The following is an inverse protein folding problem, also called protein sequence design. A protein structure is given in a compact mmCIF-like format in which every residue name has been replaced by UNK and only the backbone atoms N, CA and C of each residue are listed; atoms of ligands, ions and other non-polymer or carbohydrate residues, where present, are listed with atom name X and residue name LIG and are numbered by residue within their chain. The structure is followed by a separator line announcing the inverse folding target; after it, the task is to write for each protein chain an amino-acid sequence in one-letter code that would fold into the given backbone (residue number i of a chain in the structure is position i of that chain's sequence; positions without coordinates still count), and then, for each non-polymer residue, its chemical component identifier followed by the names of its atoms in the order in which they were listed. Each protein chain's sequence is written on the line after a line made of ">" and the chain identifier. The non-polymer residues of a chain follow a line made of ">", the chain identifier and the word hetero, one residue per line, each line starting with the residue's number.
data_IF_173457959197
#
_entry.id   IF_173457959197
#
_cell.length_a   1.000
_cell.length_b   1.000
_cell.length_c   1.000
_cell.angle_alpha   90.00
_cell.angle_beta   90.00
_cell.angle_gamma   90.00
#
_symmetry.space_group_name_H-M   'P 1'
#
loop_
_entity.id
_entity.type
_entity.pdbx_description
1 polymer ?
#
# COMPACT_ATOMS: atom_id res chain seq x y z
N UNK A 1 1.23 12.58 1.92
CA UNK A 1 1.71 10.92 1.90
C UNK A 1 0.41 10.70 3.20
N UNK A 2 -0.63 10.70 2.68
CA UNK A 2 -1.52 10.03 4.06
C UNK A 2 -1.52 8.33 4.08
N UNK A 3 -0.94 8.37 5.21
CA UNK A 3 -0.79 7.39 6.23
C UNK A 3 -1.99 6.72 6.51
N UNK A 4 -2.57 5.35 5.92
CA UNK A 4 -3.61 4.74 6.00
C UNK A 4 -3.38 4.18 7.57
N UNK A 5 -2.35 3.40 7.78
CA UNK A 5 -2.19 2.55 9.31
C UNK A 5 -0.77 2.24 9.31
N UNK A 6 -0.05 2.05 10.62
CA UNK A 6 0.89 1.16 11.29
C UNK A 6 1.01 0.40 11.41
N UNK A 7 1.56 -0.92 11.38
CA UNK A 7 1.34 -2.36 11.69
C UNK A 7 2.91 -2.97 11.69
N UNK A 8 3.17 -3.89 12.95
CA UNK A 8 4.38 -4.87 12.74
C UNK A 8 5.72 -3.86 12.36
N UNK A 9 5.55 -2.16 12.66
CA UNK A 9 6.83 -1.52 12.14
C UNK A 9 6.79 -0.91 10.99
N UNK A 10 5.79 -1.36 10.58
CA UNK A 10 5.76 -0.76 8.33
C UNK A 10 4.59 0.25 8.55
N UNK A 11 4.96 1.19 7.98
CA UNK A 11 4.19 2.20 7.54
C UNK A 11 3.18 1.96 6.57
N UNK A 12 2.10 2.48 6.31
CA UNK A 12 1.26 1.52 5.04
C UNK A 12 0.61 3.08 4.35
N UNK A 13 0.98 3.70 3.43
CA UNK A 13 0.40 4.73 3.00
C UNK A 13 0.42 4.87 1.42
N UNK A 14 -0.43 5.76 0.81
CA UNK A 14 -0.33 6.41 -0.61
C UNK A 14 0.71 7.50 -1.20
N UNK A 15 1.31 7.75 -1.75
CA UNK A 15 1.50 9.02 -2.52
C UNK A 15 0.26 9.66 -2.84
N UNK A 16 0.84 11.67 -2.86
CA UNK A 16 -0.57 12.01 -3.46
C UNK A 16 -0.84 12.07 -4.73
N UNK A 17 0.36 12.12 -5.40
CA UNK A 17 0.57 12.04 -7.24
C UNK A 17 0.82 10.61 -7.59
N UNK A 18 -0.54 10.41 -7.98
CA UNK A 18 -0.73 8.79 -7.94
C UNK A 18 -0.31 8.65 -9.87
N UNK A 19 0.14 9.66 -10.60
CA UNK A 19 0.35 9.82 -12.59
C UNK A 19 -0.44 10.37 -12.82
N UNK A 20 -0.70 10.21 -14.09
CA UNK A 20 -1.60 10.44 -15.18
C UNK A 20 -1.32 9.68 -16.14
N UNK A 21 -2.69 8.86 -16.49
CA UNK A 21 -3.65 8.83 -15.75
C UNK A 21 -3.21 7.65 -14.24
N UNK A 22 -4.23 8.01 -13.58
CA UNK A 22 -4.06 7.42 -12.04
C UNK A 22 -4.28 5.75 -12.10
N UNK A 23 -3.10 5.73 -10.96
CA UNK A 23 -2.96 4.01 -11.17
C UNK A 23 -3.94 2.99 -10.46
N UNK A 24 -4.06 2.16 -10.77
CA UNK A 24 -5.19 0.81 -9.93
C UNK A 24 -4.48 0.99 -8.30
N UNK A 25 -5.63 0.82 -7.76
CA UNK A 25 -5.59 0.66 -6.13
C UNK A 25 -4.55 -0.07 -5.87
N UNK A 26 -3.53 0.79 -4.84
CA UNK A 26 -2.53 -0.11 -4.11
C UNK A 26 -1.66 1.02 -3.16
N UNK A 27 -0.84 0.20 -2.34
CA UNK A 27 -0.73 0.79 -0.79
C UNK A 27 1.11 0.39 -1.14
N UNK A 28 1.93 1.39 -0.43
CA UNK A 28 3.06 1.26 -0.27
C UNK A 28 3.42 1.30 0.97
N UNK A 29 4.09 -0.05 1.37
CA UNK A 29 4.73 -0.64 2.85
C UNK A 29 6.31 0.25 2.94
N UNK A 30 6.77 0.54 4.02
CA UNK A 30 8.10 1.22 3.93
C UNK A 30 8.41 1.37 5.30
N UNK A 31 9.43 1.09 5.52
CA UNK A 31 10.55 0.97 6.71
C UNK A 31 11.61 2.22 6.52
N UNK A 32 12.55 2.99 7.12
CA UNK A 32 13.75 3.78 6.93
C UNK A 32 14.44 3.39 5.31
N UNK A 33 15.08 2.02 5.44
CA UNK A 33 15.97 0.83 4.82
C UNK A 33 15.10 -0.06 3.48
N UNK A 34 13.85 0.04 4.09
CA UNK A 34 13.21 -0.66 2.74
C UNK A 34 11.82 -0.38 2.28
N UNK A 35 11.31 -0.45 1.13
CA UNK A 35 9.98 -0.28 0.75
C UNK A 35 9.21 -1.67 -0.24
N UNK A 36 8.12 -1.34 -0.22
CA UNK A 36 7.30 -2.19 -1.57
C UNK A 36 6.10 -1.33 -1.75
N UNK A 37 5.72 -1.56 -2.57
CA UNK A 37 4.24 -1.40 -3.19
C UNK A 37 3.62 -3.11 -3.60
N UNK A 38 1.90 -2.71 -3.01
CA UNK A 38 1.05 -4.31 -3.43
C UNK A 38 -0.07 -3.54 -3.95
N UNK A 39 -0.41 -3.74 -5.30
CA UNK A 39 -1.45 -3.97 -5.78
C UNK A 39 -2.47 -4.15 -4.82
N UNK A 40 -3.66 -3.79 -5.17
CA UNK A 40 -5.05 -5.01 -3.93
C UNK A 40 -5.35 -5.74 -4.66
N UNK A 41 -5.71 -5.09 -6.32
CA UNK A 41 -6.63 -6.05 -6.90
C UNK A 41 -6.41 -6.67 -8.00
N UNK A 42 -6.27 -7.99 -8.52
CA UNK A 42 -8.08 -8.91 -7.96
C UNK A 42 -7.41 -9.77 -6.80
N UNK A 43 -6.44 -9.89 -6.34
CA UNK A 43 -5.45 -10.34 -5.46
C UNK A 43 -4.43 -9.05 -4.59
N UNK A 44 -4.15 -8.97 -3.16
CA UNK A 44 -3.18 -8.48 -3.21
C UNK A 44 -1.83 -9.09 -3.83
N UNK A 45 -0.85 -8.06 -4.25
CA UNK A 45 0.30 -8.87 -5.08
C UNK A 45 1.45 -7.92 -4.99
N UNK A 46 2.31 -8.13 -4.79
CA UNK A 46 3.53 -7.63 -4.96
C UNK A 46 4.24 -6.69 -6.04
N UNK A 47 3.77 -5.18 -6.73
CA UNK A 47 4.39 -4.39 -7.65
C UNK A 47 5.72 -4.43 -7.73
N UNK A 48 6.53 -3.97 -6.56
CA UNK A 48 8.00 -4.11 -6.58
C UNK A 48 8.29 -4.10 -5.13
N UNK A 49 9.43 -4.51 -4.81
CA UNK A 49 10.19 -4.67 -3.05
C UNK A 49 11.18 -4.79 -3.38
N UNK A 50 12.18 -3.56 -2.52
CA UNK A 50 13.44 -3.45 -2.26
C UNK A 50 13.50 -3.43 -0.66
N UNK A 51 14.64 -4.15 -0.67
CA UNK A 51 15.08 -4.38 1.27
C UNK A 51 14.01 -5.05 2.26
N UNK A 52 13.00 -5.72 1.56
CA UNK A 52 12.11 -6.59 2.36
C UNK A 52 12.28 -7.86 1.68
N UNK A 53 12.70 -8.93 3.03
CA UNK A 53 13.17 -10.21 2.94
C UNK A 53 11.95 -10.66 2.81
N UNK A 54 12.09 -12.45 2.50
CA UNK A 54 10.96 -13.13 1.87
C UNK A 54 9.73 -13.50 3.37
N UNK A 55 10.48 -13.09 4.10
CA UNK A 55 9.32 -13.41 5.53
C UNK A 55 8.35 -12.27 5.98
N UNK A 56 9.21 -11.22 5.75
CA UNK A 56 8.30 -9.73 5.97
C UNK A 56 7.63 -9.53 4.80
N UNK A 57 7.96 -10.01 3.56
CA UNK A 57 7.20 -9.71 2.60
C UNK A 57 5.79 -10.24 2.81
N UNK A 58 5.63 -11.67 3.00
CA UNK A 58 4.73 -12.81 3.28
C UNK A 58 3.81 -12.10 4.26
N UNK A 59 4.36 -11.75 5.18
CA UNK A 59 3.43 -11.12 6.36
C UNK A 59 2.85 -9.46 6.26
N UNK A 60 3.87 -8.61 5.15
CA UNK A 60 2.93 -7.62 4.47
C UNK A 60 1.58 -7.58 3.63
N UNK A 61 2.04 -9.12 2.93
CA UNK A 61 0.68 -9.38 1.97
C UNK A 61 -0.55 -10.56 2.90
N UNK A 62 -0.27 -10.72 3.99
CA UNK A 62 -1.36 -11.25 4.86
C UNK A 62 -1.92 -9.72 5.92
N UNK A 63 -1.21 -8.66 5.91
CA UNK A 63 -1.83 -7.79 6.43
C UNK A 63 -1.93 -6.69 5.88
N UNK A 64 -2.11 -6.88 4.57
CA UNK A 64 -2.72 -6.06 2.99
C UNK A 64 -3.77 -6.62 3.00
N UNK A 65 -3.86 -8.14 3.06
CA UNK A 65 -5.18 -8.62 2.79
C UNK A 65 -6.32 -8.62 3.66
N UNK A 66 -5.92 -8.38 4.90
CA UNK A 66 -6.71 -8.37 6.24
C UNK A 66 -7.21 -6.78 5.95
N UNK A 67 -6.58 -5.89 5.82
CA UNK A 67 -6.79 -4.43 5.63
C UNK A 67 -7.65 -4.20 4.39
N UNK A 68 -7.57 -5.08 3.32
CA UNK A 68 -7.82 -4.79 2.05
C UNK A 68 -9.35 -3.59 2.19
N UNK A 69 -10.07 -4.16 2.71
CA UNK A 69 -11.07 -2.51 2.40
C UNK A 69 -10.64 -1.57 3.28
N UNK A 70 -10.21 -1.03 4.62
CA UNK A 70 -9.44 -0.04 5.15
C UNK A 70 -8.41 0.91 4.17
N UNK A 71 -7.93 -0.17 3.29
CA UNK A 71 -6.82 0.83 2.13
C UNK A 71 -7.98 1.04 1.10
N UNK A 72 -8.69 0.92 0.49
CA UNK A 72 -9.45 1.11 -0.33
C UNK A 72 -10.61 2.27 0.14
N UNK A 73 -11.28 1.83 1.20
CA UNK A 73 -11.69 3.28 1.86
C UNK A 73 -11.37 4.54 1.78
N UNK A 74 -9.85 4.23 2.30
CA UNK A 74 -9.01 5.82 2.63
C UNK A 74 -8.31 5.78 1.15
N UNK A 75 -7.92 5.05 -0.17
CA UNK A 75 -7.90 5.12 -1.33
C UNK A 75 -9.18 6.14 -1.69
N UNK A 76 -10.13 5.40 -1.96
CA UNK A 76 -11.22 6.69 -2.36
C UNK A 76 -11.56 7.91 -1.70
N UNK A 77 -11.48 7.73 -0.63
CA UNK A 77 -11.78 8.91 0.10
C UNK A 77 -10.67 10.31 -0.23
N UNK A 78 -9.16 9.64 -0.36
CA UNK A 78 -8.50 10.73 -0.72
C UNK A 78 -8.44 11.07 -2.24
N UNK A 79 -9.06 10.20 -3.28
CA UNK A 79 -8.70 10.85 -4.28
C UNK A 79 -9.99 11.37 -4.86
N UNK A 80 -11.22 11.09 -4.68
CA UNK A 80 -12.40 11.34 -4.72
C UNK A 80 -12.62 12.90 -4.49
N UNK A 81 -12.31 13.09 -3.77
CA UNK A 81 -11.88 14.72 -3.24
C UNK A 81 -10.89 15.73 -4.44
N UNK A 82 -10.31 15.04 -5.18
CA UNK A 82 -9.49 15.51 -5.81
C UNK A 82 -9.26 15.64 -7.58
N UNK A 83 -10.28 15.70 -7.98
CA UNK A 83 -11.29 15.95 -9.81
C UNK A 83 -11.45 17.17 -9.82
#
# INVERSE_FOLDING_TARGET
>A
MPVVFRQSGWRFHFFAYEGSPREPIHVHVAKPDADAKVWLYPEPRVAYNHGINARDMRMILEIVTLHTQEIEEAWHGFFAGTD
#
